data_IF_324335073109
#
_entry.id   IF_324335073109
#
_cell.length_a   1.000
_cell.length_b   1.000
_cell.length_c   1.000
_cell.angle_alpha   90.00
_cell.angle_beta   90.00
_cell.angle_gamma   90.00
#
_symmetry.space_group_name_H-M   'P 1'
#
loop_
_entity.id
_entity.type
_entity.pdbx_description
1 polymer ?
#
# COMPACT_ATOMS: atom_id res chain seq x y z
N UNK A 1 -98.27 14.08 46.69
CA UNK A 1 -99.02 12.40 46.59
C UNK A 1 -99.40 12.31 45.41
N UNK A 2 -98.65 10.88 44.57
CA UNK A 2 -98.96 10.14 43.78
C UNK A 2 -98.49 9.93 42.49
N UNK A 3 -98.47 9.27 41.00
CA UNK A 3 -97.04 8.07 40.99
C UNK A 3 -97.19 8.25 39.98
N UNK A 4 -96.01 7.69 39.53
CA UNK A 4 -95.51 7.25 38.39
C UNK A 4 -97.01 6.47 36.71
N UNK A 5 -96.50 6.96 35.42
CA UNK A 5 -96.10 5.83 34.47
C UNK A 5 -95.67 5.79 33.49
N UNK A 6 -94.85 4.90 33.47
CA UNK A 6 -93.67 4.79 32.11
C UNK A 6 -94.37 4.27 30.41
N UNK A 7 -93.65 4.50 29.12
CA UNK A 7 -92.92 3.83 28.64
C UNK A 7 -91.78 3.73 27.58
N UNK A 8 -91.69 2.77 27.03
CA UNK A 8 -91.05 2.54 25.86
C UNK A 8 -90.49 3.50 24.68
N UNK A 9 -88.77 3.50 24.00
CA UNK A 9 -88.53 3.99 22.77
C UNK A 9 -88.87 2.73 21.30
N UNK A 10 -88.80 2.59 20.33
CA UNK A 10 -87.75 3.02 19.58
C UNK A 10 -87.52 3.64 17.95
N UNK A 11 -86.30 4.37 17.59
CA UNK A 11 -86.69 4.39 16.29
C UNK A 11 -86.99 5.44 14.95
N UNK A 12 -85.82 6.59 15.27
CA UNK A 12 -86.47 7.14 13.81
C UNK A 12 -85.42 7.16 12.94
N UNK A 13 -85.05 7.23 12.09
CA UNK A 13 -84.17 7.00 10.97
C UNK A 13 -83.32 8.24 10.70
N UNK A 14 -82.14 8.56 11.35
CA UNK A 14 -81.22 9.21 10.39
C UNK A 14 -80.72 9.47 9.09
N UNK A 15 -80.72 10.42 8.42
CA UNK A 15 -80.56 9.92 6.83
C UNK A 15 -79.04 10.53 6.80
N UNK A 16 -78.52 9.36 6.07
CA UNK A 16 -76.97 9.82 5.69
C UNK A 16 -76.36 10.68 4.77
N UNK A 17 -76.38 11.78 5.20
CA UNK A 17 -75.29 13.11 4.89
C UNK A 17 -73.92 12.42 4.40
N UNK A 18 -73.64 12.00 3.23
CA UNK A 18 -72.32 12.38 2.90
C UNK A 18 -71.01 13.27 2.93
N UNK A 19 -70.26 12.96 3.97
CA UNK A 19 -69.19 13.96 4.23
C UNK A 19 -68.48 13.55 2.80
N UNK A 20 -68.07 14.40 2.10
CA UNK A 20 -66.74 14.14 1.12
C UNK A 20 -65.47 14.79 1.88
N UNK A 21 -65.12 13.63 2.57
CA UNK A 21 -63.15 14.03 3.16
C UNK A 21 -62.47 14.55 2.25
N UNK A 22 -61.98 15.44 2.13
CA UNK A 22 -61.14 16.50 0.81
C UNK A 22 -59.73 15.54 0.67
N UNK A 23 -60.01 14.78 -0.37
CA UNK A 23 -58.59 14.13 -0.76
C UNK A 23 -57.13 15.08 -0.26
N UNK A 24 -56.69 15.39 0.64
CA UNK A 24 -56.02 16.38 0.32
C UNK A 24 -54.53 15.99 -0.56
N UNK A 25 -54.32 16.25 -1.57
CA UNK A 25 -53.82 16.41 -2.57
C UNK A 25 -52.29 16.03 -2.41
N UNK A 26 -51.59 15.14 -1.33
CA UNK A 26 -50.60 15.27 -0.74
C UNK A 26 -49.49 14.54 -1.63
N UNK A 27 -49.69 13.78 -2.94
CA UNK A 27 -48.43 13.64 -4.37
C UNK A 27 -48.51 14.86 -4.70
N UNK A 28 -49.53 16.10 -4.99
CA UNK A 28 -48.79 17.47 -5.36
C UNK A 28 -48.32 17.68 -4.83
N UNK A 29 -48.43 18.21 -3.12
CA UNK A 29 -47.49 18.89 -2.68
C UNK A 29 -46.44 18.11 -2.41
N UNK A 30 -46.12 17.10 -2.57
CA UNK A 30 -45.07 16.03 -2.61
C UNK A 30 -43.80 16.36 -3.77
N UNK A 31 -44.42 15.84 -4.61
CA UNK A 31 -43.73 16.98 -6.01
C UNK A 31 -43.40 18.30 -6.19
N UNK A 32 -44.63 18.96 -5.54
CA UNK A 32 -43.64 20.35 -5.32
C UNK A 32 -42.54 20.56 -4.68
N UNK A 33 -42.73 20.30 -3.68
CA UNK A 33 -41.63 19.65 -2.86
C UNK A 33 -40.36 19.52 -3.60
N UNK A 34 -40.75 18.34 -3.99
CA UNK A 34 -39.42 17.71 -4.87
C UNK A 34 -38.83 18.31 -5.59
N UNK A 35 -39.67 19.72 -6.61
CA UNK A 35 -39.45 20.47 -7.39
C UNK A 35 -38.39 21.37 -6.87
N UNK A 36 -39.19 21.86 -5.96
CA UNK A 36 -38.13 22.79 -5.09
C UNK A 36 -36.71 23.04 -4.37
N UNK A 37 -37.21 21.27 -4.12
CA UNK A 37 -35.22 20.28 -3.81
C UNK A 37 -34.38 20.69 -4.50
N UNK A 38 -35.15 20.03 -5.98
CA UNK A 38 -34.19 20.06 -7.06
C UNK A 38 -33.96 21.67 -7.49
N UNK A 39 -34.86 22.61 -7.55
CA UNK A 39 -33.60 24.23 -7.85
C UNK A 39 -33.04 24.39 -6.83
N UNK A 40 -33.25 24.25 -5.83
CA UNK A 40 -31.77 24.56 -4.74
C UNK A 40 -31.00 24.28 -5.08
N UNK A 41 -30.68 22.73 -5.22
CA UNK A 41 -29.41 22.34 -5.59
C UNK A 41 -28.91 22.74 -6.73
N UNK A 42 -29.54 22.76 -8.05
CA UNK A 42 -29.49 23.20 -9.22
C UNK A 42 -28.85 24.79 -8.79
N UNK A 43 -29.65 25.23 -8.26
CA UNK A 43 -28.94 26.56 -7.99
C UNK A 43 -27.20 26.96 -6.99
N UNK A 44 -27.51 25.98 -5.95
CA UNK A 44 -26.74 25.63 -5.36
C UNK A 44 -25.21 25.47 -6.05
N UNK A 45 -25.46 24.49 -7.02
CA UNK A 45 -24.19 23.57 -8.11
C UNK A 45 -23.81 24.96 -8.86
N UNK A 46 -24.95 26.03 -9.30
CA UNK A 46 -24.84 26.64 -10.48
C UNK A 46 -23.92 27.95 -9.49
N UNK A 47 -24.30 28.09 -8.22
CA UNK A 47 -23.18 29.30 -7.69
C UNK A 47 -22.07 28.36 -7.37
N UNK A 48 -21.59 27.14 -7.25
CA UNK A 48 -20.60 26.58 -6.79
C UNK A 48 -19.63 26.46 -8.12
N UNK A 49 -20.63 26.61 -9.63
CA UNK A 49 -19.45 26.30 -10.70
C UNK A 49 -19.12 27.80 -11.07
N UNK A 50 -19.99 29.45 -10.67
CA UNK A 50 -19.45 30.51 -10.46
C UNK A 50 -18.61 30.41 -9.45
N UNK A 51 -18.75 30.08 -8.36
CA UNK A 51 -17.21 30.52 -7.65
C UNK A 51 -16.46 30.05 -8.03
N UNK A 52 -16.25 28.64 -8.79
CA UNK A 52 -14.99 27.79 -9.33
C UNK A 52 -14.50 28.63 -10.10
N UNK A 53 -15.55 29.08 -11.52
CA UNK A 53 -15.07 29.79 -12.48
C UNK A 53 -14.08 31.30 -12.24
N UNK A 54 -15.04 31.85 -10.94
CA UNK A 54 -14.54 33.28 -10.77
C UNK A 54 -13.01 32.80 -9.60
N UNK A 55 -12.72 31.90 -9.08
CA UNK A 55 -11.78 31.34 -8.56
C UNK A 55 -11.05 30.65 -9.51
N UNK A 56 -11.26 30.28 -10.46
CA UNK A 56 -10.37 30.13 -12.00
C UNK A 56 -10.02 30.90 -12.74
N UNK A 57 -10.72 32.30 -12.88
CA UNK A 57 -10.56 33.74 -13.25
C UNK A 57 -9.53 34.24 -12.48
N UNK A 58 -9.71 34.31 -11.09
CA UNK A 58 -8.90 35.33 -10.53
C UNK A 58 -7.15 34.48 -9.88
N UNK A 59 -7.63 33.36 -10.76
CA UNK A 59 -6.27 32.18 -10.26
C UNK A 59 -5.48 32.11 -11.53
N UNK A 60 -6.19 32.72 -12.60
CA UNK A 60 -5.90 32.68 -13.82
C UNK A 60 -4.86 33.96 -14.43
N UNK A 61 -4.70 35.14 -13.33
CA UNK A 61 -3.99 36.22 -13.47
C UNK A 61 -2.40 35.39 -13.18
N UNK A 62 -2.05 34.92 -14.13
CA UNK A 62 -1.02 34.35 -14.31
C UNK A 62 0.69 35.60 -14.55
N UNK A 63 1.09 35.38 -13.38
CA UNK A 63 2.62 35.60 -13.15
C UNK A 63 2.80 35.10 -14.67
N UNK A 64 3.00 35.71 -15.86
CA UNK A 64 3.58 35.10 -16.66
C UNK A 64 4.97 35.25 -16.31
N UNK A 65 5.45 33.69 -16.18
CA UNK A 65 7.24 33.42 -15.71
C UNK A 65 7.64 33.47 -17.01
N UNK A 66 8.27 34.16 -17.82
CA UNK A 66 8.75 34.42 -18.81
C UNK A 66 8.99 32.96 -19.90
N UNK A 67 8.25 32.52 -20.96
CA UNK A 67 8.09 31.73 -21.70
C UNK A 67 9.74 31.02 -21.85
N UNK A 68 10.83 31.69 -21.54
CA UNK A 68 12.31 31.14 -21.81
C UNK A 68 12.53 30.36 -20.70
N UNK A 69 12.26 30.58 -18.73
CA UNK A 69 12.37 29.80 -18.04
C UNK A 69 12.00 28.57 -17.94
N UNK A 70 10.35 28.60 -18.28
CA UNK A 70 9.71 27.74 -18.21
C UNK A 70 10.22 26.56 -19.03
N UNK A 71 10.87 26.87 -20.73
CA UNK A 71 10.85 26.11 -21.68
C UNK A 71 12.78 25.33 -21.08
N UNK A 72 13.75 26.43 -20.23
CA UNK A 72 14.52 26.30 -19.76
C UNK A 72 14.80 25.43 -18.81
N UNK A 73 13.81 25.57 -17.64
CA UNK A 73 13.21 24.23 -16.43
C UNK A 73 13.33 22.79 -17.12
N UNK A 74 12.36 23.07 -18.35
CA UNK A 74 11.91 21.78 -18.87
C UNK A 74 13.25 20.99 -19.92
N UNK A 75 13.98 21.78 -20.50
CA UNK A 75 15.32 21.63 -20.68
C UNK A 75 15.79 20.90 -19.87
N UNK A 76 16.19 21.51 -18.76
CA UNK A 76 17.17 21.05 -17.60
C UNK A 76 16.46 19.91 -16.81
N UNK A 77 15.27 19.45 -16.99
CA UNK A 77 14.73 18.53 -16.25
C UNK A 77 14.97 17.03 -17.17
N UNK A 78 14.82 17.66 -18.81
CA UNK A 78 14.81 16.62 -19.17
C UNK A 78 16.54 15.85 -19.56
N UNK A 79 17.67 16.66 -19.44
CA UNK A 79 19.03 16.89 -19.71
C UNK A 79 19.44 16.33 -18.08
N UNK A 80 18.59 16.50 -17.24
CA UNK A 80 19.00 15.20 -15.75
C UNK A 80 18.21 14.13 -15.81
N UNK A 81 17.14 13.98 -16.05
CA UNK A 81 17.10 12.91 -16.50
C UNK A 81 17.75 11.72 -17.54
N UNK A 82 18.10 12.11 -18.79
CA UNK A 82 18.61 11.84 -19.49
C UNK A 82 20.07 11.39 -18.86
N UNK A 83 20.72 11.83 -18.19
CA UNK A 83 22.36 12.08 -17.63
C UNK A 83 22.10 10.64 -16.49
N UNK A 84 20.82 10.72 -15.84
CA UNK A 84 20.34 9.86 -14.63
C UNK A 84 20.39 8.07 -15.60
N UNK A 85 19.33 8.45 -16.87
CA UNK A 85 19.66 6.97 -17.13
C UNK A 85 20.62 7.14 -17.98
N UNK A 86 21.64 7.77 -18.22
CA UNK A 86 22.44 7.27 -19.04
C UNK A 86 24.07 7.13 -17.75
N UNK A 87 23.45 7.16 -16.51
CA UNK A 87 24.23 6.75 -15.56
C UNK A 87 23.81 5.00 -14.60
N UNK A 88 22.50 4.90 -15.35
CA UNK A 88 21.45 4.14 -14.70
C UNK A 88 22.21 2.96 -15.54
N UNK A 89 21.97 3.02 -17.09
CA UNK A 89 22.21 2.22 -18.31
C UNK A 89 23.71 1.91 -17.65
N UNK A 90 24.75 2.98 -18.00
CA UNK A 90 26.02 1.98 -17.59
C UNK A 90 26.44 1.47 -16.41
N UNK A 91 25.88 1.70 -15.24
CA UNK A 91 26.11 1.11 -13.59
C UNK A 91 25.42 -0.54 -14.21
N UNK A 92 24.04 0.08 -14.60
CA UNK A 92 23.79 -1.73 -15.18
C UNK A 92 24.36 -2.58 -16.08
N UNK A 93 24.90 -1.62 -17.29
CA UNK A 93 25.88 -2.41 -17.96
C UNK A 93 27.34 -3.22 -17.14
N UNK A 94 27.43 -2.30 -16.11
CA UNK A 94 28.07 -2.73 -15.59
C UNK A 94 27.95 -4.12 -14.90
N UNK A 95 27.07 -3.79 -13.67
CA UNK A 95 26.76 -5.12 -12.93
C UNK A 95 26.29 -6.55 -13.81
N UNK A 96 25.56 -5.98 -14.88
CA UNK A 96 24.85 -6.76 -15.57
C UNK A 96 26.17 -8.02 -16.23
N UNK A 97 27.58 -7.05 -16.76
CA UNK A 97 28.77 -7.71 -17.26
C UNK A 97 29.36 -8.24 -15.93
N UNK A 98 29.44 -7.79 -14.74
CA UNK A 98 30.06 -8.63 -13.83
C UNK A 98 29.28 -9.52 -13.22
N UNK A 99 27.99 -9.88 -13.30
CA UNK A 99 26.88 -11.05 -13.26
C UNK A 99 27.16 -12.29 -14.39
N UNK A 100 27.15 -11.58 -15.04
CA UNK A 100 27.93 -12.52 -16.90
C UNK A 100 28.92 -13.12 -16.77
N UNK A 101 30.08 -12.20 -15.87
CA UNK A 101 31.48 -12.29 -16.30
C UNK A 101 32.17 -12.92 -13.97
N UNK A 102 31.17 -13.06 -13.84
CA UNK A 102 31.48 -13.31 -11.98
C UNK A 102 32.10 -14.77 -12.28
N UNK A 103 31.39 -15.86 -12.54
CA UNK A 103 31.51 -17.24 -12.77
C UNK A 103 32.27 -17.65 -14.45
N UNK A 104 32.97 -16.59 -14.90
CA UNK A 104 32.94 -17.02 -16.70
C UNK A 104 34.51 -18.27 -16.21
N UNK A 105 35.23 -18.67 -15.47
CA UNK A 105 36.18 -19.56 -15.33
C UNK A 105 35.19 -20.65 -15.05
N UNK A 106 34.21 -20.96 -14.19
CA UNK A 106 32.84 -21.94 -14.39
C UNK A 106 32.17 -22.27 -15.51
N UNK A 107 31.65 -21.50 -16.21
CA UNK A 107 31.10 -21.59 -17.23
C UNK A 107 31.86 -21.62 -19.06
N UNK A 108 33.40 -21.82 -18.77
CA UNK A 108 34.05 -21.46 -19.81
C UNK A 108 34.28 -22.35 -20.86
N UNK A 109 33.89 -22.37 -22.47
CA UNK A 109 33.42 -23.26 -23.07
C UNK A 109 31.93 -23.51 -23.12
N UNK A 110 31.17 -23.19 -22.78
CA UNK A 110 29.81 -23.56 -22.55
C UNK A 110 29.15 -22.73 -23.58
N UNK A 111 28.46 -23.58 -24.41
CA UNK A 111 27.09 -23.06 -24.80
C UNK A 111 26.12 -21.96 -24.38
N UNK A 112 25.82 -20.81 -25.10
CA UNK A 112 24.42 -19.93 -24.95
C UNK A 112 23.35 -20.68 -24.17
N UNK A 113 23.13 -21.99 -24.83
CA UNK A 113 21.61 -22.72 -23.68
C UNK A 113 22.26 -23.79 -22.66
N UNK A 114 23.32 -24.19 -22.78
CA UNK A 114 24.19 -24.52 -21.20
C UNK A 114 24.44 -23.39 -20.44
N UNK A 115 24.38 -22.56 -20.40
CA UNK A 115 24.59 -20.91 -19.53
C UNK A 115 22.94 -21.10 -19.04
N UNK A 116 22.31 -20.76 -19.95
CA UNK A 116 20.68 -20.24 -19.65
C UNK A 116 19.87 -21.74 -18.62
N UNK A 117 20.25 -22.63 -19.34
CA UNK A 117 19.79 -23.96 -18.30
C UNK A 117 20.67 -24.33 -16.99
N UNK A 118 21.57 -24.49 -17.23
CA UNK A 118 22.31 -24.59 -16.04
C UNK A 118 23.02 -23.27 -15.05
N UNK A 119 23.50 -22.59 -15.12
CA UNK A 119 23.47 -21.01 -14.54
C UNK A 119 22.33 -21.28 -13.34
N UNK A 120 21.17 -21.09 -13.75
CA UNK A 120 20.33 -20.72 -12.45
C UNK A 120 20.27 -22.03 -11.56
N UNK A 121 20.90 -23.47 -12.27
CA UNK A 121 20.43 -24.72 -11.31
C UNK A 121 21.90 -24.30 -10.70
N UNK A 122 22.39 -24.03 -10.69
CA UNK A 122 24.17 -23.79 -9.91
C UNK A 122 23.76 -23.07 -8.60
N UNK A 123 23.53 -22.00 -9.33
CA UNK A 123 23.76 -20.52 -8.60
C UNK A 123 22.06 -20.81 -7.12
N UNK A 124 21.15 -22.06 -7.57
CA UNK A 124 19.97 -22.30 -6.93
C UNK A 124 21.07 -23.30 -5.75
N UNK A 125 21.59 -24.44 -6.27
CA UNK A 125 22.61 -25.22 -5.50
C UNK A 125 23.52 -24.48 -4.43
N UNK A 126 24.30 -23.62 -4.74
CA UNK A 126 24.71 -22.60 -4.34
C UNK A 126 24.44 -21.83 -3.19
N UNK A 127 23.56 -21.89 -3.79
CA UNK A 127 22.52 -20.35 -2.41
C UNK A 127 22.40 -22.00 -1.01
N UNK A 128 21.28 -23.01 -1.62
CA UNK A 128 21.12 -23.83 -0.78
C UNK A 128 22.25 -24.38 -0.04
N UNK A 129 23.49 -24.56 -0.50
CA UNK A 129 24.44 -24.44 0.76
C UNK A 129 25.07 -23.66 1.50
N UNK A 130 24.74 -22.09 1.02
CA UNK A 130 25.01 -21.19 1.85
C UNK A 130 23.77 -21.23 2.46
N UNK A 131 22.71 -21.51 2.74
CA UNK A 131 21.32 -21.51 3.35
C UNK A 131 21.78 -22.30 4.59
N UNK A 132 22.04 -24.09 4.09
CA UNK A 132 22.63 -24.26 5.15
C UNK A 132 23.62 -24.97 6.01
N UNK A 133 25.03 -23.86 5.64
CA UNK A 133 25.53 -23.46 6.62
C UNK A 133 25.78 -22.25 7.18
N UNK A 134 25.17 -21.36 6.83
CA UNK A 134 25.00 -20.20 7.38
C UNK A 134 23.48 -19.43 6.94
N UNK A 135 22.31 -19.92 7.34
CA UNK A 135 20.93 -19.68 7.06
C UNK A 135 20.92 -18.09 7.54
N UNK A 136 21.20 -17.72 8.67
CA UNK A 136 20.76 -16.06 8.83
C UNK A 136 21.18 -14.97 8.07
N UNK A 137 22.43 -15.73 8.22
CA UNK A 137 23.68 -14.73 7.31
C UNK A 137 23.13 -14.32 5.78
N UNK A 138 22.66 -15.66 5.16
CA UNK A 138 22.56 -15.59 3.58
C UNK A 138 20.86 -14.59 3.81
N UNK A 139 20.42 -14.97 4.62
CA UNK A 139 18.87 -14.16 4.18
C UNK A 139 18.96 -12.50 4.71
N UNK A 140 19.79 -12.18 5.78
CA UNK A 140 20.13 -11.02 6.17
C UNK A 140 20.72 -10.22 4.97
N UNK A 141 21.78 -10.80 4.28
CA UNK A 141 22.39 -10.22 3.10
C UNK A 141 21.34 -9.73 2.34
N UNK A 142 20.44 -10.94 1.66
CA UNK A 142 19.60 -10.49 1.02
C UNK A 142 18.61 -9.92 0.91
N UNK A 143 17.77 -9.55 2.36
CA UNK A 143 17.25 -8.74 2.39
C UNK A 143 17.59 -7.02 2.82
N UNK A 144 19.01 -7.63 3.46
CA UNK A 144 19.57 -5.85 2.99
C UNK A 144 19.50 -5.67 1.77
N UNK A 145 20.17 -6.30 0.79
CA UNK A 145 20.21 -5.48 -0.58
C UNK A 145 18.90 -5.11 -1.16
N UNK A 146 17.40 -6.09 -0.79
CA UNK A 146 16.46 -6.05 -1.07
C UNK A 146 15.73 -4.36 -0.70
N UNK A 147 16.12 -4.21 0.28
CA UNK A 147 15.96 -2.82 1.11
C UNK A 147 16.13 -1.96 0.42
N UNK A 148 17.67 -1.80 0.12
CA UNK A 148 18.11 -0.85 -0.43
C UNK A 148 17.98 -0.75 -1.91
N UNK A 149 17.77 -1.54 -2.40
CA UNK A 149 17.36 -1.62 -3.78
C UNK A 149 15.64 -0.98 -3.92
N UNK A 150 14.67 -1.37 -3.13
CA UNK A 150 13.24 -1.03 -2.99
C UNK A 150 13.88 0.86 -2.52
N UNK A 151 14.36 1.27 -1.92
CA UNK A 151 14.64 2.69 -1.76
C UNK A 151 15.00 3.52 -2.53
N UNK A 152 16.24 2.62 -3.45
CA UNK A 152 16.71 3.22 -4.38
C UNK A 152 15.32 3.50 -5.68
N UNK A 153 14.84 2.56 -6.27
CA UNK A 153 13.69 2.39 -6.78
C UNK A 153 12.71 3.46 -6.84
N UNK A 154 12.06 3.94 -5.08
CA UNK A 154 11.48 4.70 -5.09
C UNK A 154 11.84 6.17 -5.47
N UNK A 155 13.64 6.26 -4.88
CA UNK A 155 13.74 7.59 -5.04
C UNK A 155 13.97 7.87 -6.80
N UNK A 156 14.43 6.70 -7.29
CA UNK A 156 14.32 7.14 -8.53
C UNK A 156 12.72 7.40 -9.51
N UNK A 157 11.60 6.80 -9.14
CA UNK A 157 10.40 7.46 -9.42
C UNK A 157 10.01 8.38 -8.54
N UNK A 158 10.35 9.11 -7.49
CA UNK A 158 10.53 10.88 -6.84
C UNK A 158 10.99 11.26 -7.61
N UNK A 159 11.71 11.15 -9.08
CA UNK A 159 12.38 11.98 -10.00
C UNK A 159 13.33 12.86 -9.44
N UNK A 160 14.59 12.62 -8.17
CA UNK A 160 15.29 13.36 -7.48
C UNK A 160 16.67 13.25 -9.22
N UNK A 161 17.00 14.56 -9.17
CA UNK A 161 18.50 14.21 -9.81
C UNK A 161 19.33 13.52 -8.67
N UNK A 162 20.16 12.79 -9.74
CA UNK A 162 21.39 12.05 -9.18
C UNK A 162 21.88 12.14 -7.86
N UNK A 163 22.60 13.68 -8.30
CA UNK A 163 23.45 14.08 -7.07
C UNK A 163 22.72 14.55 -5.97
N UNK A 164 20.93 14.65 -5.75
CA UNK A 164 20.28 14.68 -4.81
C UNK A 164 19.67 13.37 -4.44
N UNK A 165 20.22 12.40 -4.36
CA UNK A 165 20.04 11.15 -4.00
C UNK A 165 20.67 11.18 -3.05
N UNK A 166 19.14 10.63 -1.99
CA UNK A 166 19.87 10.69 -0.27
C UNK A 166 20.10 8.67 -0.46
N UNK A 167 21.39 9.22 0.19
CA UNK A 167 22.15 7.40 0.16
C UNK A 167 22.20 7.12 1.25
N UNK A 168 21.88 8.16 2.27
CA UNK A 168 21.88 7.77 3.88
C UNK A 168 20.72 7.39 4.19
N UNK A 169 19.53 7.85 3.67
CA UNK A 169 18.21 6.99 3.50
C UNK A 169 17.91 5.19 2.89
N UNK A 170 19.19 5.23 1.52
CA UNK A 170 19.25 3.83 0.88
C UNK A 170 19.71 3.04 1.87
N UNK A 171 21.01 3.48 2.62
CA UNK A 171 21.63 2.91 3.66
C UNK A 171 20.89 2.42 5.09
N UNK A 172 20.52 3.46 5.40
CA UNK A 172 19.23 3.04 6.75
C UNK A 172 18.39 1.90 6.24
N UNK A 173 17.82 1.96 5.24
CA UNK A 173 16.69 1.13 4.58
C UNK A 173 17.37 -0.66 4.64
N UNK A 174 18.86 -0.44 3.88
CA UNK A 174 19.28 -1.90 3.70
C UNK A 174 19.77 -2.12 5.07
N UNK A 175 20.33 -1.51 5.95
CA UNK A 175 20.89 -1.71 7.58
C UNK A 175 19.81 -2.32 8.13
N UNK A 176 18.60 -1.51 8.29
CA UNK A 176 17.22 -2.76 8.44
C UNK A 176 16.59 -3.67 7.84
N UNK A 177 16.97 -3.77 6.66
CA UNK A 177 16.56 -5.06 5.94
C UNK A 177 17.97 -6.08 6.34
N UNK A 178 19.03 -6.02 6.70
CA UNK A 178 20.12 -7.11 7.19
C UNK A 178 20.05 -7.51 8.16
N UNK A 179 19.88 -6.11 9.09
CA UNK A 179 19.79 -6.33 10.79
C UNK A 179 18.73 -7.09 11.27
N UNK A 180 16.88 -6.17 10.82
CA UNK A 180 16.51 -6.67 11.33
C UNK A 180 15.20 -7.66 10.43
N UNK A 181 14.96 -7.44 9.33
CA UNK A 181 14.06 -8.04 8.54
C UNK A 181 14.86 -9.49 8.58
N UNK A 182 16.02 -9.85 8.06
CA UNK A 182 16.31 -11.05 7.35
C UNK A 182 16.49 -11.57 8.74
N UNK A 183 16.84 -10.98 9.90
CA UNK A 183 17.28 -12.26 11.28
C UNK A 183 16.11 -12.49 11.65
N UNK A 184 15.11 -10.90 11.94
CA UNK A 184 13.49 -11.73 12.68
C UNK A 184 12.88 -12.57 11.65
N UNK A 185 12.78 -12.31 10.35
CA UNK A 185 11.92 -13.20 9.76
C UNK A 185 12.51 -14.51 9.52
N UNK A 186 13.48 -14.79 9.72
CA UNK A 186 14.21 -16.40 9.95
C UNK A 186 13.51 -16.88 11.04
N UNK A 187 13.67 -16.46 12.28
CA UNK A 187 12.94 -17.07 13.64
C UNK A 187 11.99 -17.09 13.38
N UNK A 188 11.29 -15.89 12.98
CA UNK A 188 9.64 -15.45 12.99
C UNK A 188 8.85 -17.20 12.01
N UNK A 189 9.54 -17.22 11.22
CA UNK A 189 9.05 -18.64 10.33
C UNK A 189 8.79 -19.85 11.38
N UNK A 190 9.91 -19.88 11.79
CA UNK A 190 10.16 -21.00 12.58
C UNK A 190 9.46 -20.94 14.27
N UNK A 191 8.93 -19.51 14.35
CA UNK A 191 8.19 -19.32 15.68
C UNK A 191 6.45 -19.49 15.44
N UNK A 192 6.52 -19.49 14.41
CA UNK A 192 5.16 -20.02 13.17
C UNK A 192 5.03 -21.24 13.08
N UNK A 193 5.73 -22.07 12.59
CA UNK A 193 5.65 -23.85 12.59
C UNK A 193 5.76 -23.93 14.05
N UNK A 194 6.37 -23.53 15.23
CA UNK A 194 6.24 -24.31 16.40
C UNK A 194 4.86 -23.97 16.75
N UNK A 195 4.37 -22.74 16.39
CA UNK A 195 3.00 -21.86 16.81
C UNK A 195 1.55 -22.85 16.56
N UNK A 196 2.02 -23.55 14.95
CA UNK A 196 1.00 -24.06 14.15
C UNK A 196 1.51 -25.28 13.85
N UNK A 197 1.68 -26.32 14.85
CA UNK A 197 2.80 -27.70 13.95
C UNK A 197 1.15 -28.52 13.44
N UNK A 198 0.29 -28.36 13.00
CA UNK A 198 -0.62 -29.11 12.03
C UNK A 198 -0.36 -28.80 10.85
N UNK A 199 -0.65 -29.92 10.05
CA UNK A 199 -1.17 -30.07 8.53
C UNK A 199 -1.73 -30.06 7.33
N UNK A 200 -3.23 -29.70 8.35
CA UNK A 200 -4.30 -29.90 7.62
C UNK A 200 -4.36 -28.59 7.14
N UNK A 201 -5.23 -27.93 6.46
CA UNK A 201 -5.82 -26.91 5.08
C UNK A 201 -5.91 -25.47 5.54
N UNK A 202 -6.68 -25.53 6.96
CA UNK A 202 -7.08 -24.42 7.78
C UNK A 202 -5.98 -23.85 8.74
N UNK A 203 -4.55 -24.32 8.50
CA UNK A 203 -3.31 -24.20 9.33
C UNK A 203 -2.75 -22.74 8.75
N UNK A 204 -2.67 -23.26 6.74
CA UNK A 204 -1.97 -21.64 6.27
C UNK A 204 -3.03 -20.50 6.31
N UNK A 205 -4.56 -20.66 6.29
CA UNK A 205 -5.61 -19.02 6.47
C UNK A 205 -4.99 -18.54 7.76
N UNK A 206 -4.91 -19.13 8.81
CA UNK A 206 -4.70 -19.26 10.74
C UNK A 206 -3.66 -18.54 10.49
N UNK A 207 -2.07 -19.23 9.99
CA UNK A 207 -0.89 -18.70 9.61
C UNK A 207 -0.75 -16.97 9.36
N UNK A 208 -1.63 -17.31 7.83
CA UNK A 208 -1.79 -15.53 7.23
C UNK A 208 -2.63 -14.53 8.30
N UNK A 209 -3.62 -15.08 8.86
CA UNK A 209 -4.02 -14.13 9.94
C UNK A 209 -3.75 -13.64 10.91
N UNK A 210 -2.79 -14.70 11.76
CA UNK A 210 -1.53 -14.38 12.65
C UNK A 210 -0.46 -13.33 12.47
N UNK A 211 -0.28 -13.47 11.05
CA UNK A 211 1.01 -12.81 10.38
C UNK A 211 0.36 -11.60 9.94
N UNK A 212 -0.85 -11.52 9.53
CA UNK A 212 -1.40 -9.59 9.30
C UNK A 212 -1.90 -9.24 10.20
N UNK A 213 -2.04 -10.01 10.92
CA UNK A 213 -2.32 -9.10 12.95
C UNK A 213 -0.94 -8.95 13.84
N UNK A 214 -1.18 -9.44 14.23
CA UNK A 214 -0.52 -9.80 15.33
C UNK A 214 1.17 -9.39 15.09
N UNK A 215 1.82 -10.90 14.05
CA UNK A 215 3.39 -9.92 13.33
C UNK A 215 3.26 -8.25 12.60
N UNK A 216 2.32 -8.56 11.69
CA UNK A 216 2.39 -6.88 10.81
C UNK A 216 2.30 -5.67 12.09
N UNK A 217 1.58 -6.04 13.26
CA UNK A 217 1.68 -4.33 14.17
C UNK A 217 2.70 -4.78 15.19
N UNK A 218 3.31 -5.82 15.51
CA UNK A 218 5.29 -6.35 15.64
C UNK A 218 6.20 -5.58 14.63
N UNK A 219 5.88 -6.14 13.82
CA UNK A 219 7.10 -5.60 12.75
C UNK A 219 7.08 -4.18 12.27
N UNK A 220 5.74 -3.49 12.29
CA UNK A 220 5.64 -2.04 11.67
C UNK A 220 5.99 -1.38 12.95
N UNK A 221 5.89 -1.60 14.16
CA UNK A 221 6.31 -0.96 15.10
C UNK A 221 8.11 -0.95 15.62
N UNK A 222 8.39 -1.60 15.51
CA UNK A 222 10.30 -2.17 15.25
C UNK A 222 10.12 -1.52 13.88
N UNK A 223 9.69 -1.69 12.89
CA UNK A 223 10.45 -0.69 11.87
C UNK A 223 10.76 0.77 12.00
N UNK A 224 9.77 1.67 12.30
CA UNK A 224 9.40 2.52 12.27
C UNK A 224 10.43 3.38 14.04
N UNK A 225 10.07 2.30 14.77
CA UNK A 225 11.31 2.83 16.03
C UNK A 225 12.73 3.20 15.47
N UNK A 226 12.88 2.13 14.91
CA UNK A 226 14.42 1.43 14.27
C UNK A 226 15.01 2.88 12.98
N UNK A 227 14.03 2.84 12.41
CA UNK A 227 14.17 3.86 11.38
C UNK A 227 13.76 5.53 12.14
N UNK A 228 13.56 5.63 12.67
CA UNK A 228 13.23 6.69 13.59
C UNK A 228 14.28 7.10 14.52
N UNK A 229 15.15 6.19 15.41
CA UNK A 229 16.14 6.16 15.84
C UNK A 229 17.32 6.17 14.69
N UNK A 230 17.66 5.26 13.30
CA UNK A 230 18.63 6.10 12.32
C UNK A 230 18.65 7.15 11.94
N UNK A 231 17.58 7.71 12.16
CA UNK A 231 17.18 9.22 11.76
C UNK A 231 17.68 10.09 12.68
N UNK A 232 17.84 9.54 14.08
CA UNK A 232 18.28 10.48 15.20
C UNK A 232 16.85 11.35 15.66
N UNK A 233 15.69 11.02 15.53
CA UNK A 233 14.79 11.68 16.17
C UNK A 233 14.16 11.27 17.70
N UNK A 234 13.53 11.73 18.23
CA UNK A 234 13.34 11.92 19.67
C UNK A 234 12.14 11.28 19.94
N UNK A 235 12.49 10.31 20.99
CA UNK A 235 11.25 9.59 21.14
C UNK A 235 9.91 9.58 20.92
N UNK A 236 9.83 10.77 21.55
CA UNK A 236 8.02 11.78 21.06
C UNK A 236 7.72 11.71 19.83
N UNK A 237 8.78 11.92 18.68
CA UNK A 237 8.56 11.91 17.45
C UNK A 237 7.96 10.44 16.84
N UNK A 238 8.98 9.92 17.29
CA UNK A 238 8.87 8.37 16.59
C UNK A 238 7.62 7.65 17.07
N UNK A 239 7.23 8.28 18.54
CA UNK A 239 5.69 7.77 19.16
C UNK A 239 4.45 8.38 18.00
N UNK A 240 4.83 9.64 17.64
CA UNK A 240 3.86 10.60 17.16
C UNK A 240 3.65 9.83 15.98
N UNK A 241 4.97 9.67 15.01
CA UNK A 241 5.03 8.56 13.58
C UNK A 241 3.98 7.11 13.79
N UNK A 242 4.93 6.66 15.08
CA UNK A 242 3.87 5.07 14.92
C UNK A 242 2.19 5.51 15.04
N UNK A 243 1.99 6.29 16.22
CA UNK A 243 0.40 6.66 16.22
C UNK A 243 0.13 7.13 14.83
N UNK A 244 0.29 8.00 13.82
CA UNK A 244 -0.48 8.27 12.57
C UNK A 244 -0.37 7.49 11.69
N UNK A 245 0.71 6.99 11.64
CA UNK A 245 0.82 5.42 10.24
C UNK A 245 0.27 4.26 10.85
N UNK A 246 0.15 3.36 11.49
CA UNK A 246 0.35 2.36 12.43
C UNK A 246 -0.99 1.57 11.38
N UNK A 247 -2.11 2.25 11.32
CA UNK A 247 -3.58 1.88 10.86
C UNK A 247 -2.79 2.41 9.33
N UNK A 248 -2.63 3.51 8.98
CA UNK A 248 -2.84 3.24 7.59
C UNK A 248 -1.63 2.65 7.02
N UNK A 249 -0.70 2.23 7.92
CA UNK A 249 0.13 1.36 7.33
C UNK A 249 -0.39 -0.43 7.00
N UNK A 250 -0.57 -1.30 7.84
CA UNK A 250 -1.83 -2.47 7.82
C UNK A 250 -2.70 -2.30 7.16
N UNK A 251 -3.77 -1.43 6.98
CA UNK A 251 -4.41 -1.56 6.20
C UNK A 251 -4.04 -1.31 4.41
N UNK A 252 -2.83 -0.58 4.30
CA UNK A 252 -2.12 -0.99 2.93
C UNK A 252 -1.91 -2.17 2.75
N UNK A 253 -0.90 -2.60 4.12
CA UNK A 253 -0.52 -4.02 3.76
C UNK A 253 -1.55 -5.06 3.27
N UNK A 254 -2.59 -5.30 3.67
CA UNK A 254 -3.86 -6.02 3.40
C UNK A 254 -4.11 -6.22 2.18
N UNK A 255 -3.96 -5.17 1.21
CA UNK A 255 -3.95 -4.98 -0.07
C UNK A 255 -3.05 -5.81 -0.91
N UNK A 256 -1.83 -6.29 0.06
CA UNK A 256 -0.83 -7.02 -1.00
C UNK A 256 -0.68 -8.12 -0.20
N UNK A 257 -0.53 -8.10 1.04
CA UNK A 257 0.16 -9.04 2.15
C UNK A 257 -0.78 -10.59 2.06
N UNK A 258 -2.04 -10.29 2.33
CA UNK A 258 -2.54 -11.69 2.53
C UNK A 258 -2.48 -12.65 1.35
N UNK A 259 -2.34 -12.20 0.32
CA UNK A 259 -2.61 -13.09 -0.90
C UNK A 259 -0.71 -13.60 -1.13
N UNK A 260 0.24 -12.44 -0.44
CA UNK A 260 1.48 -13.32 -0.81
C UNK A 260 1.46 -14.25 0.09
N UNK A 261 1.20 -14.40 1.67
CA UNK A 261 1.53 -15.55 2.31
C UNK A 261 0.75 -16.69 2.51
N UNK A 262 -0.44 -16.44 1.40
CA UNK A 262 -1.10 -17.85 1.32
C UNK A 262 -0.09 -18.63 0.32
N UNK A 263 0.42 -17.78 -0.54
CA UNK A 263 1.78 -18.50 -1.13
C UNK A 263 2.56 -19.08 -0.30
N UNK A 264 3.24 -17.90 0.36
CA UNK A 264 4.08 -18.29 1.22
C UNK A 264 4.45 -19.56 2.23
N UNK A 265 3.15 -19.50 2.65
CA UNK A 265 2.68 -20.26 3.68
C UNK A 265 2.09 -22.16 3.37
N UNK A 266 1.38 -21.67 2.05
CA UNK A 266 0.69 -22.67 0.96
C UNK A 266 2.13 -23.55 0.80
N UNK A 267 2.78 -22.76 -0.21
CA UNK A 267 3.27 -23.70 -0.80
C UNK A 267 5.13 -23.55 -1.05
N UNK A 268 5.33 -22.53 0.14
CA UNK A 268 6.94 -22.05 -0.03
C UNK A 268 7.51 -23.30 0.88
N UNK A 269 8.44 -24.03 0.72
CA UNK A 269 9.38 -24.53 2.32
C UNK A 269 10.00 -23.40 3.02
N UNK A 270 9.77 -23.83 4.41
CA UNK A 270 10.08 -22.97 5.61
C UNK A 270 11.32 -22.15 5.21
N UNK A 271 12.59 -22.81 4.61
CA UNK A 271 13.83 -22.20 4.62
C UNK A 271 13.85 -21.27 3.19
N UNK A 272 12.83 -21.44 2.27
CA UNK A 272 12.95 -20.42 1.24
C UNK A 272 12.00 -19.17 1.59
N UNK A 273 10.83 -19.39 2.38
CA UNK A 273 9.82 -18.27 2.46
C UNK A 273 10.54 -17.09 2.58
N UNK A 274 11.29 -16.81 3.28
CA UNK A 274 12.20 -15.61 3.24
C UNK A 274 12.60 -14.73 1.58
N UNK A 275 13.18 -15.67 0.97
CA UNK A 275 13.34 -15.69 -0.22
C UNK A 275 12.42 -14.89 -1.10
N UNK A 276 11.80 -15.78 -0.75
CA UNK A 276 10.01 -15.46 -1.68
C UNK A 276 9.44 -14.15 -1.04
N UNK A 277 9.26 -14.23 0.02
CA UNK A 277 8.74 -12.65 0.72
C UNK A 277 9.50 -11.53 0.43
N UNK A 278 10.90 -11.67 0.19
CA UNK A 278 11.78 -10.32 -0.28
C UNK A 278 11.69 -10.07 -1.53
N UNK A 279 11.21 -10.97 -2.57
CA UNK A 279 11.13 -10.55 -3.96
C UNK A 279 9.94 -9.86 -3.90
N UNK A 280 8.79 -10.36 -3.06
CA UNK A 280 7.39 -9.10 -2.84
C UNK A 280 8.01 -7.69 -1.72
N UNK A 281 8.62 -7.95 -0.99
CA UNK A 281 8.99 -7.12 -0.45
C UNK A 281 9.64 -6.07 -0.75
N UNK A 282 10.49 -6.38 -2.28
CA UNK A 282 11.05 -5.04 -2.76
C UNK A 282 9.78 -4.31 -2.94
N UNK A 283 8.65 -4.94 -4.13
CA UNK A 283 7.80 -3.90 -4.04
C UNK A 283 7.12 -3.30 -2.95
N UNK A 284 7.24 -3.75 -2.18
CA UNK A 284 6.52 -3.31 -0.49
C UNK A 284 7.52 -1.82 0.03
N UNK A 285 9.09 -2.11 -0.06
CA UNK A 285 9.50 -1.06 0.28
C UNK A 285 9.45 0.04 -1.20
N UNK A 286 9.21 -0.23 -2.08
CA UNK A 286 9.54 0.78 -2.74
C UNK A 286 8.33 1.28 -2.63
N UNK A 287 7.10 1.20 -2.57
CA UNK A 287 6.12 1.54 -1.97
C UNK A 287 5.97 2.57 -0.53
N UNK A 288 6.64 2.21 0.26
CA UNK A 288 6.39 2.48 1.67
C UNK A 288 7.79 3.84 1.48
N UNK A 289 8.63 3.62 0.57
CA UNK A 289 10.01 4.69 0.34
C UNK A 289 9.36 5.61 -0.94
N UNK A 290 8.42 5.81 -1.40
CA UNK A 290 7.86 6.93 -2.05
C UNK A 290 7.00 7.39 -1.27
#
# INVERSE_FOLDING_TARGET
>A
MLLYHHHHRPLREVPSTGYSIPKLNRLKTQKQRITERRRLIVRSITEDKEAIVVKKSDTFDQQEEPKGEEVDRDTDRLMSRGINAAIVLAAGTVAVTKLLSIDHDYWHGWTLYEILRYAPEHNWVAYEQILKTNPVLAKMAISGVVYSLGDWIAQCYEGKPLFEFDRTRVLRSGLVGFTLHGSLSHYYYQFCEALFPFQDWWVVPAKVAFDQTVWSAIWNTIYYTVLGLLRFQSPDKVLGEIKTTFWPMITAGWKLWPLAHLVTYGVIPVDQRLLWVDCIELIWVTILST
#
